data_IF_946865170214
#
_entry.id   IF_946865170214
#
_cell.length_a   1.000
_cell.length_b   1.000
_cell.length_c   1.000
_cell.angle_alpha   90.00
_cell.angle_beta   90.00
_cell.angle_gamma   90.00
#
_symmetry.space_group_name_H-M   'P 1'
#
loop_
_entity.id
_entity.type
_entity.pdbx_description
1 polymer ?
#
# COMPACT_ATOMS: atom_id res chain seq x y z
N UNK A 1 3.04 -10.32 -19.36
CA UNK A 1 3.15 -9.83 -17.54
C UNK A 1 2.72 -8.77 -17.52
N UNK A 2 1.69 -8.56 -17.11
CA UNK A 2 1.43 -7.25 -16.56
C UNK A 2 1.44 -7.39 -14.97
N UNK A 3 2.55 -6.35 -14.39
CA UNK A 3 2.48 -6.36 -12.63
C UNK A 3 1.79 -5.22 -12.67
N UNK A 4 0.65 -5.53 -11.63
CA UNK A 4 -0.09 -4.56 -11.29
C UNK A 4 0.19 -3.74 -10.27
N UNK A 5 0.70 -2.08 -9.64
CA UNK A 5 1.23 -2.10 -8.99
C UNK A 5 0.05 -0.89 -8.13
N UNK A 6 0.10 -0.56 -7.26
CA UNK A 6 -0.63 0.67 -6.37
C UNK A 6 0.65 1.20 -5.39
N UNK A 7 0.34 2.66 -5.97
CA UNK A 7 0.96 3.59 -5.37
C UNK A 7 0.20 4.11 -4.03
N UNK A 8 0.94 3.93 -2.46
CA UNK A 8 0.35 4.54 -1.45
C UNK A 8 1.18 5.30 -1.49
N UNK A 9 0.51 7.19 -1.36
CA UNK A 9 0.87 8.65 -1.22
C UNK A 9 0.94 8.45 -0.09
N UNK A 10 1.37 9.32 0.55
CA UNK A 10 1.96 9.69 1.39
C UNK A 10 2.01 11.20 2.01
N UNK A 11 2.00 12.08 2.63
CA UNK A 11 2.50 13.90 2.32
C UNK A 11 3.82 13.92 2.78
N UNK A 12 4.68 12.93 3.52
CA UNK A 12 5.85 13.05 3.21
C UNK A 12 6.45 11.88 2.12
N UNK A 13 7.16 12.56 0.99
CA UNK A 13 7.51 11.64 0.13
C UNK A 13 8.73 10.92 0.22
N UNK A 14 9.65 10.67 1.52
CA UNK A 14 10.45 9.69 1.72
C UNK A 14 9.08 8.32 2.49
N UNK A 15 7.74 8.71 2.44
CA UNK A 15 7.31 7.38 3.66
C UNK A 15 5.85 7.17 2.45
N UNK A 16 6.12 7.48 0.88
CA UNK A 16 5.47 6.48 -0.21
C UNK A 16 5.56 5.68 -0.30
N UNK A 17 4.95 4.00 -0.81
CA UNK A 17 5.54 3.09 -0.69
C UNK A 17 4.59 2.44 -2.12
N UNK A 18 4.97 1.34 -2.58
CA UNK A 18 4.37 0.87 -4.04
C UNK A 18 4.71 -0.68 -3.52
N UNK A 19 3.35 -1.06 -3.47
CA UNK A 19 3.19 -2.48 -3.66
C UNK A 19 2.27 -3.22 -4.74
N UNK A 20 3.14 -4.19 -5.12
CA UNK A 20 2.25 -5.26 -6.48
C UNK A 20 0.80 -5.57 -5.61
N UNK A 21 0.29 -5.74 -6.46
CA UNK A 21 -1.53 -6.07 -6.45
C UNK A 21 -1.26 -7.57 -6.69
N UNK A 22 -1.96 -8.48 -5.92
CA UNK A 22 -2.07 -9.90 -6.24
C UNK A 22 -2.78 -9.83 -7.05
N UNK A 23 -3.00 -11.27 -7.91
CA UNK A 23 -3.42 -11.04 -9.55
C UNK A 23 -5.28 -11.65 -9.09
N UNK A 24 -5.75 -11.67 -7.89
CA UNK A 24 -7.10 -12.63 -7.70
C UNK A 24 -7.95 -11.01 -7.42
N UNK A 25 -7.62 -10.25 -7.54
CA UNK A 25 -8.21 -8.36 -6.76
C UNK A 25 -8.58 -7.83 -8.41
N UNK A 26 -10.00 -7.80 -8.41
CA UNK A 26 -10.64 -6.89 -9.15
C UNK A 26 -10.34 -5.32 -8.90
N UNK A 27 -9.85 -4.28 -9.87
CA UNK A 27 -9.34 -2.89 -9.84
C UNK A 27 -9.97 -2.32 -8.91
N UNK A 28 -11.04 -2.34 -9.00
CA UNK A 28 -12.63 -1.66 -7.99
C UNK A 28 -12.33 -2.19 -6.44
N UNK A 29 -11.91 -3.02 -6.30
CA UNK A 29 -12.07 -3.91 -5.22
C UNK A 29 -10.56 -3.87 -4.00
N UNK A 30 -9.64 -3.82 -5.00
CA UNK A 30 -8.61 -3.40 -4.27
C UNK A 30 -8.43 -2.39 -3.51
N UNK A 31 -8.70 -1.22 -3.82
CA UNK A 31 -9.03 0.50 -3.37
C UNK A 31 -9.45 0.14 -2.35
N UNK A 32 -10.67 -0.16 -2.22
CA UNK A 32 -12.18 -0.32 -1.18
C UNK A 32 -11.32 -1.26 0.30
N UNK A 33 -10.83 -2.58 -0.65
CA UNK A 33 -9.90 -3.17 0.64
C UNK A 33 -8.87 -3.15 0.93
N UNK A 34 -7.95 -2.43 0.43
CA UNK A 34 -6.50 -1.68 1.39
C UNK A 34 -6.85 -0.48 1.73
N UNK A 35 -8.15 0.32 1.43
CA UNK A 35 -8.83 1.09 2.87
C UNK A 35 -9.38 1.06 3.85
N UNK A 36 -10.03 -0.20 4.06
CA UNK A 36 -10.28 -0.98 5.11
C UNK A 36 -9.80 -2.17 5.62
N UNK A 37 -8.09 -2.14 5.57
CA UNK A 37 -6.99 -2.93 6.13
C UNK A 37 -6.33 -1.83 6.92
N UNK A 38 -6.14 -0.52 6.11
CA UNK A 38 -5.77 0.79 6.92
C UNK A 38 -6.51 0.77 8.25
N UNK A 39 -7.86 1.12 7.90
CA UNK A 39 -8.69 1.53 9.38
C UNK A 39 -8.41 -0.05 10.14
N UNK A 40 -8.45 -0.89 9.53
CA UNK A 40 -8.46 -2.39 10.86
C UNK A 40 -7.17 -1.86 11.80
N UNK A 41 -5.89 -1.34 11.17
CA UNK A 41 -4.62 -1.55 11.38
C UNK A 41 -4.57 0.45 12.56
N UNK A 42 -5.15 1.34 12.07
CA UNK A 42 -5.37 2.51 12.55
C UNK A 42 -6.45 2.34 14.19
N UNK A 43 -7.63 1.15 13.67
CA UNK A 43 -8.43 0.98 14.87
C UNK A 43 -7.74 0.05 15.79
N UNK A 44 -6.67 -0.88 15.83
CA UNK A 44 -6.45 -1.93 16.72
C UNK A 44 -5.11 -1.21 17.15
N UNK A 45 -3.95 -0.34 16.47
CA UNK A 45 -3.59 0.76 17.21
C UNK A 45 -2.89 1.96 17.19
N UNK A 46 -3.24 2.99 17.98
CA UNK A 46 -3.36 4.52 17.58
C UNK A 46 -1.97 5.10 17.44
N UNK A 47 -0.93 4.34 17.65
CA UNK A 47 0.61 4.40 17.60
C UNK A 47 0.93 3.58 16.15
N UNK A 48 0.73 3.17 15.55
CA UNK A 48 0.55 2.32 14.46
C UNK A 48 1.64 3.05 13.72
N UNK A 49 2.74 1.79 12.96
CA UNK A 49 3.67 2.41 11.85
C UNK A 49 3.21 1.99 10.60
N UNK A 50 4.19 2.64 9.63
CA UNK A 50 3.98 1.94 8.40
C UNK A 50 4.54 0.55 8.08
N UNK A 51 5.18 0.32 9.05
CA UNK A 51 5.53 -1.40 9.19
C UNK A 51 4.69 -2.45 9.44
N UNK A 52 3.50 -1.84 9.94
CA UNK A 52 2.09 -2.72 10.61
C UNK A 52 1.25 -2.74 9.74
N UNK A 53 1.37 -1.72 8.66
CA UNK A 53 0.30 -1.11 7.94
C UNK A 53 1.27 -2.13 6.21
N UNK A 54 2.11 -2.49 6.28
CA UNK A 54 2.89 -3.35 5.16
C UNK A 54 2.77 -4.51 5.66
N UNK A 55 2.55 -4.89 7.16
CA UNK A 55 2.56 -6.33 7.26
C UNK A 55 1.19 -7.01 6.92
N UNK A 56 0.68 -6.17 7.39
CA UNK A 56 -1.36 -6.66 7.16
C UNK A 56 -1.36 -6.87 5.46
N UNK A 57 -1.18 -5.82 4.84
CA UNK A 57 -0.47 -5.86 3.49
C UNK A 57 -0.26 -6.99 2.96
N UNK A 58 1.05 -7.82 3.26
CA UNK A 58 1.70 -8.61 2.82
C UNK A 58 1.09 -9.86 3.37
N UNK A 59 0.44 -10.25 4.70
CA UNK A 59 -0.24 -10.93 4.71
C UNK A 59 -1.73 -11.20 4.10
N UNK A 60 -2.16 -10.43 3.12
CA UNK A 60 -3.45 -10.33 2.02
C UNK A 60 -2.57 -10.71 0.77
N UNK A 61 -1.47 -11.01 0.84
CA UNK A 61 -0.73 -11.18 -0.52
C UNK A 61 -0.57 -10.07 -1.24
N UNK A 62 -0.56 -9.03 -1.03
CA UNK A 62 0.43 -7.63 -1.41
C UNK A 62 1.81 -7.89 -1.43
N UNK A 63 3.20 -7.36 -2.16
CA UNK A 63 4.51 -7.70 -1.96
C UNK A 63 4.94 -5.80 -1.99
N UNK A 64 5.59 -5.60 -1.27
CA UNK A 64 6.54 -4.51 -0.90
C UNK A 64 7.35 -4.19 -2.09
N UNK A 65 7.08 -3.13 -2.86
CA UNK A 65 8.27 -3.10 -4.01
C UNK A 65 9.23 -1.73 -3.79
N UNK A 66 10.95 -2.22 -3.90
CA UNK A 66 11.32 -1.20 -4.04
C UNK A 66 11.64 -0.40 -5.23
N UNK A 67 11.26 1.47 -5.10
CA UNK A 67 11.08 1.94 -6.03
C UNK A 67 12.12 3.44 -5.79
N UNK A 68 12.04 3.64 -6.88
CA UNK A 68 12.64 5.56 -6.82
C UNK A 68 11.92 5.98 -7.35
N UNK A 69 11.50 7.73 -6.44
CA UNK A 69 11.06 8.57 -6.59
C UNK A 69 11.79 9.21 -8.10
N UNK A 70 11.07 9.48 -9.48
CA UNK A 70 11.43 10.97 -10.14
C UNK A 70 11.07 12.51 -9.82
N UNK A 71 11.73 13.08 -10.47
CA UNK A 71 12.05 14.21 -10.33
C UNK A 71 9.66 14.62 -10.33
N UNK A 72 9.97 15.56 -9.46
CA UNK A 72 8.42 16.57 -9.26
C UNK A 72 8.68 17.46 -10.83
N UNK A 73 7.93 17.32 -11.68
CA UNK A 73 7.68 18.02 -12.53
C UNK A 73 6.61 19.44 -12.47
N UNK A 74 6.03 19.23 -11.13
CA UNK A 74 5.33 20.24 -10.78
C UNK A 74 5.83 21.21 -9.35
#
# INVERSE_FOLDING_TARGET
>A
MNDRLMILPAQDKTKIRLVRIPPDFQDQEVFRHVTGLIAQVEEENADHTWEDVLAMLEDRGFEPVEFQLGPSLD
#
